data_IF_299451096185
#
_entry.id   IF_299451096185
#
_cell.length_a   1.000
_cell.length_b   1.000
_cell.length_c   1.000
_cell.angle_alpha   90.00
_cell.angle_beta   90.00
_cell.angle_gamma   90.00
#
_symmetry.space_group_name_H-M   'P 1'
#
loop_
_entity.id
_entity.type
_entity.pdbx_description
1 polymer ?
#
# COMPACT_ATOMS: atom_id res chain seq x y z
N UNK A 1 -12.72 0.66 12.24
CA UNK A 1 -12.15 0.98 11.51
C UNK A 1 -11.17 -0.44 10.97
N UNK A 2 -10.68 -0.34 9.82
CA UNK A 2 -10.00 -1.59 8.87
C UNK A 2 -8.82 -1.09 8.89
N UNK A 3 -7.70 -2.03 9.21
CA UNK A 3 -6.41 -1.68 8.68
C UNK A 3 -5.90 -2.55 7.79
N UNK A 4 -4.81 -2.02 6.29
CA UNK A 4 -4.82 -2.81 5.18
C UNK A 4 -3.26 -2.52 4.92
N UNK A 5 -2.29 -3.58 4.77
CA UNK A 5 -1.29 -3.78 4.17
C UNK A 5 -1.14 -4.49 2.82
N UNK A 6 -0.16 -3.73 2.15
CA UNK A 6 0.52 -4.06 0.94
C UNK A 6 2.09 -4.89 0.86
N UNK A 7 1.87 -6.33 1.16
CA UNK A 7 3.24 -6.63 0.68
C UNK A 7 3.66 -6.89 -0.42
N UNK A 8 4.90 -7.30 -1.03
CA UNK A 8 5.19 -7.21 -2.52
C UNK A 8 6.08 -8.32 -2.60
N UNK A 9 6.11 -9.51 -3.26
CA UNK A 9 7.07 -10.45 -3.28
C UNK A 9 8.27 -10.21 -3.83
N UNK A 10 8.44 -8.68 -4.07
CA UNK A 10 9.59 -8.46 -4.51
C UNK A 10 9.92 -6.98 -3.91
N UNK A 11 10.56 -6.03 -4.22
CA UNK A 11 10.39 -4.78 -4.37
C UNK A 11 10.42 -4.30 -5.73
N UNK A 12 9.99 -2.74 -6.09
CA UNK A 12 9.34 -2.47 -7.17
C UNK A 12 7.84 -2.76 -8.28
N UNK A 13 7.57 -3.40 -7.20
CA UNK A 13 5.68 -3.73 -7.41
C UNK A 13 4.96 -2.53 -7.82
N UNK A 14 5.24 -1.17 -7.58
CA UNK A 14 4.34 0.41 -7.10
C UNK A 14 3.33 -0.08 -6.22
N UNK A 15 3.82 -0.83 -4.92
CA UNK A 15 2.73 -0.73 -3.82
C UNK A 15 2.65 0.65 -3.24
N UNK A 16 3.19 1.69 -2.92
CA UNK A 16 3.05 2.96 -2.78
C UNK A 16 1.93 3.58 -3.47
N UNK A 17 2.38 3.79 -5.21
CA UNK A 17 1.46 4.33 -6.19
C UNK A 17 -0.19 3.16 -6.07
N UNK A 18 -0.23 1.96 -5.81
CA UNK A 18 -1.28 1.45 -5.64
C UNK A 18 -1.80 1.71 -4.56
N UNK A 19 -1.64 2.07 -3.18
CA UNK A 19 -1.56 2.40 -1.95
C UNK A 19 -2.37 3.89 -1.69
N UNK A 20 -1.49 5.01 -2.94
CA UNK A 20 -2.17 6.24 -2.87
C UNK A 20 -3.37 6.13 -3.29
N UNK A 21 -3.50 5.23 -3.98
CA UNK A 21 -4.21 5.34 -5.30
C UNK A 21 -5.61 4.12 -4.67
N UNK A 22 -5.40 3.89 -4.14
CA UNK A 22 -6.58 3.21 -3.23
C UNK A 22 -7.28 4.23 -1.92
N UNK A 23 -6.29 4.72 -1.23
CA UNK A 23 -6.16 6.03 -0.20
C UNK A 23 -7.61 6.63 -0.52
N UNK A 24 -6.61 7.25 -1.82
CA UNK A 24 -8.15 8.04 -2.56
C UNK A 24 -9.00 7.47 -3.24
N UNK A 25 -9.25 6.23 -3.85
CA UNK A 25 -10.29 5.51 -4.17
C UNK A 25 -11.07 5.79 -3.09
N UNK A 26 -10.73 5.52 -1.82
CA UNK A 26 -11.87 4.55 -0.38
C UNK A 26 -12.43 6.41 -0.14
N UNK A 27 -11.31 7.48 0.03
CA UNK A 27 -11.54 8.93 0.43
C UNK A 27 -12.53 9.33 -0.44
N UNK A 28 -13.24 9.03 -1.61
CA UNK A 28 -14.04 9.22 -3.07
C UNK A 28 -15.39 8.53 -2.63
N UNK A 29 -15.36 7.64 -1.90
CA UNK A 29 -16.82 7.03 -1.68
C UNK A 29 -16.92 7.69 0.05
N UNK A 30 -16.12 8.61 0.34
CA UNK A 30 -16.78 8.98 1.77
C UNK A 30 -16.16 8.32 3.10
N UNK A 31 -15.44 7.70 3.00
CA UNK A 31 -14.15 7.01 3.97
C UNK A 31 -13.49 8.20 4.44
N UNK A 32 -13.45 8.01 5.98
CA UNK A 32 -12.17 8.52 6.14
C UNK A 32 -10.91 7.51 6.57
N UNK A 33 -9.85 8.07 5.65
CA UNK A 33 -8.40 7.78 5.52
C UNK A 33 -7.01 7.87 5.88
N UNK A 34 -6.51 6.87 6.83
CA UNK A 34 -4.85 7.71 7.06
C UNK A 34 -4.09 6.87 6.52
N UNK A 35 -3.15 7.24 5.10
CA UNK A 35 -2.31 6.61 4.72
C UNK A 35 -1.02 7.02 5.60
N UNK A 36 -0.40 5.53 6.09
CA UNK A 36 1.28 5.56 6.72
C UNK A 36 2.26 4.84 6.03
N UNK A 37 2.73 6.01 5.42
CA UNK A 37 4.22 5.48 4.97
C UNK A 37 5.26 5.16 6.31
N UNK A 38 5.52 3.75 5.99
CA UNK A 38 6.64 2.78 6.83
C UNK A 38 7.66 2.64 6.43
N UNK A 39 7.83 2.87 5.38
CA UNK A 39 9.21 2.93 4.46
C UNK A 39 10.25 4.13 3.99
N UNK A 40 11.44 3.50 4.69
CA UNK A 40 12.23 4.74 4.85
C UNK A 40 12.70 5.61 3.71
N UNK A 41 12.27 5.30 2.59
CA UNK A 41 12.64 5.91 1.00
C UNK A 41 11.62 7.09 1.11
N UNK A 42 10.47 7.05 2.19
CA UNK A 42 9.71 8.29 2.52
C UNK A 42 9.15 8.94 0.98
N UNK A 43 8.11 7.92 -0.12
CA UNK A 43 7.93 8.50 -0.98
C UNK A 43 6.64 8.48 -1.47
N UNK A 44 5.88 7.72 -0.38
CA UNK A 44 4.38 7.70 -0.57
C UNK A 44 3.80 9.27 -0.48
N UNK A 45 4.47 9.89 0.06
CA UNK A 45 3.93 11.68 0.13
C UNK A 45 3.85 12.39 -0.78
N UNK A 46 4.46 12.00 -1.99
CA UNK A 46 4.99 12.70 -3.49
C UNK A 46 4.04 12.33 -4.16
N UNK A 47 2.92 11.23 -3.73
CA UNK A 47 1.41 10.99 -4.73
C UNK A 47 0.16 12.34 -3.86
N UNK A 48 1.12 12.69 -3.20
CA UNK A 48 0.16 14.23 -2.34
C UNK A 48 1.26 15.52 -2.58
N UNK A 49 1.43 15.53 -3.44
CA UNK A 49 2.43 17.02 -3.37
C UNK A 49 3.27 17.32 -1.87
N UNK A 50 3.46 16.33 -1.13
CA UNK A 50 4.10 16.96 -0.08
C UNK A 50 6.18 16.96 -0.50
N UNK A 51 6.40 17.48 -0.56
CA UNK A 51 7.99 17.70 -0.76
C UNK A 51 8.72 16.42 -0.53
N UNK A 52 9.73 15.87 -1.02
CA UNK A 52 10.61 15.24 -1.03
C UNK A 52 11.54 15.02 0.11
N UNK A 53 11.80 16.56 0.41
CA UNK A 53 13.06 17.08 1.59
C UNK A 53 11.94 17.02 2.85
N UNK A 54 11.02 17.06 2.64
CA UNK A 54 9.68 16.89 4.07
C UNK A 54 10.30 16.07 4.94
N UNK A 55 10.74 17.25 6.22
CA UNK A 55 11.93 16.36 7.21
C UNK A 55 10.79 15.81 8.61
N UNK A 56 9.99 16.45 8.56
CA UNK A 56 8.64 15.90 9.63
C UNK A 56 7.93 14.76 9.12
N UNK A 57 7.79 13.71 10.26
CA UNK A 57 7.55 12.75 9.98
C UNK A 57 7.29 11.84 11.55
N UNK A 58 6.59 10.24 11.31
CA UNK A 58 6.53 9.81 12.60
C UNK A 58 8.04 9.11 13.03
N UNK A 59 8.65 8.90 12.50
CA UNK A 59 10.07 8.51 12.73
C UNK A 59 11.08 9.26 13.51
N UNK A 60 10.81 10.93 13.22
CA UNK A 60 11.78 11.75 13.33
C UNK A 60 10.97 11.98 14.85
N UNK A 61 9.47 12.18 14.92
CA UNK A 61 8.55 12.80 16.05
C UNK A 61 8.64 11.78 17.27
N UNK A 62 8.83 10.50 16.78
CA UNK A 62 9.30 8.95 17.39
C UNK A 62 10.40 9.16 18.32
N UNK A 63 11.59 9.89 17.53
CA UNK A 63 13.00 9.48 17.77
C UNK A 63 13.59 11.17 18.81
N UNK A 64 12.35 11.95 18.79
CA UNK A 64 12.26 13.32 19.76
C UNK A 64 11.71 13.22 20.76
N UNK A 65 11.01 11.82 21.09
CA UNK A 65 10.15 12.21 21.71
C UNK A 65 8.56 12.73 22.05
N UNK A 66 8.40 13.40 20.78
CA UNK A 66 7.30 13.71 20.12
C UNK A 66 6.08 12.95 19.93
N UNK A 67 4.88 13.41 19.71
CA UNK A 67 3.11 12.67 19.52
C UNK A 67 3.89 12.83 17.99
N UNK A 68 3.51 11.16 17.82
CA UNK A 68 2.98 10.93 15.74
C UNK A 68 2.25 11.62 15.49
N UNK A 69 1.24 11.96 15.99
CA UNK A 69 0.05 12.94 15.35
C UNK A 69 0.56 14.11 14.75
N UNK A 70 1.39 14.67 15.80
CA UNK A 70 2.13 16.35 15.11
C UNK A 70 2.60 15.91 13.59
N UNK A 71 2.98 14.90 13.45
CA UNK A 71 3.35 14.73 11.98
C UNK A 71 2.47 14.06 10.72
N UNK A 72 1.19 14.65 11.26
CA UNK A 72 0.12 13.86 10.16
C UNK A 72 -0.37 15.19 9.00
N UNK A 73 -0.40 14.87 8.22
CA UNK A 73 -1.23 15.44 7.32
C UNK A 73 -2.26 15.66 6.53
N UNK A 74 -3.33 17.06 6.48
CA UNK A 74 -4.60 16.27 5.84
C UNK A 74 -4.24 17.10 4.70
N UNK A 75 -4.32 15.67 3.61
CA UNK A 75 -3.86 15.80 1.85
C UNK A 75 -4.72 16.10 0.99
N UNK A 76 -6.35 16.24 1.66
CA UNK A 76 -7.70 15.90 1.09
C UNK A 76 -8.70 15.66 2.15
N UNK A 77 -9.85 16.49 2.00
CA UNK A 77 -10.78 16.17 2.82
C UNK A 77 -11.27 15.10 3.38
N UNK A 78 -11.04 14.81 4.57
CA UNK A 78 -11.40 13.14 4.87
C UNK A 78 -10.11 11.84 4.47
N UNK A 79 -8.65 12.30 4.14
CA UNK A 79 -7.66 11.69 3.75
C UNK A 79 -6.50 12.50 4.37
N UNK A 80 -5.91 11.78 5.16
CA UNK A 80 -4.46 12.00 5.82
C UNK A 80 -3.70 10.98 5.51
N UNK A 81 -2.37 11.83 5.35
CA UNK A 81 -1.15 11.23 5.43
C UNK A 81 -0.25 11.47 6.55
N UNK A 82 -0.02 10.28 7.06
CA UNK A 82 1.89 10.39 7.85
C UNK A 82 2.55 9.93 7.13
N UNK A 83 3.71 10.21 7.08
CA UNK A 83 4.99 10.59 6.03
C UNK A 83 6.10 9.60 7.30
N UNK A 84 7.15 9.26 6.96
CA UNK A 84 8.25 7.96 7.61
C UNK A 84 8.75 9.67 7.86
N UNK A 85 9.13 10.64 7.15
CA UNK A 85 9.89 11.75 7.65
C UNK A 85 11.20 11.72 7.22
N UNK A 86 11.91 12.91 7.02
CA UNK A 86 13.56 12.71 6.78
C UNK A 86 14.47 12.54 7.71
N UNK A 87 15.10 11.26 8.60
CA UNK A 87 15.97 11.28 9.32
C UNK A 87 17.32 11.90 9.02
N UNK A 88 18.06 12.39 9.83
CA UNK A 88 19.07 13.32 9.53
C UNK A 88 20.51 11.96 8.96
N UNK A 89 21.27 12.04 8.25
CA UNK A 89 22.02 11.49 7.63
C UNK A 89 23.16 10.53 8.42
N UNK A 90 23.19 9.19 8.54
CA UNK A 90 23.73 8.30 9.29
C UNK A 90 23.01 8.06 10.44
N UNK A 91 21.26 8.06 10.38
CA UNK A 91 20.56 7.59 11.12
C UNK A 91 20.28 6.72 11.11
N UNK A 92 20.28 5.71 11.76
CA UNK A 92 19.55 4.41 11.91
C UNK A 92 17.96 4.65 11.45
N UNK A 93 17.21 4.06 10.90
CA UNK A 93 15.82 4.29 10.76
C UNK A 93 15.04 3.61 11.75
N UNK A 94 14.30 3.88 12.53
CA UNK A 94 13.10 2.72 13.64
C UNK A 94 12.76 1.82 12.71
N UNK A 95 12.79 0.83 13.61
CA UNK A 95 12.39 -0.45 13.05
C UNK A 95 10.95 -0.16 13.58
N UNK A 96 9.67 -0.40 12.78
CA UNK A 96 8.21 -0.42 13.36
C UNK A 96 8.10 -1.50 14.36
N UNK A 97 7.63 -1.29 15.64
CA UNK A 97 7.28 -1.94 16.74
C UNK A 97 5.93 -2.36 16.79
N UNK A 98 5.46 -3.91 16.52
CA UNK A 98 4.14 -4.34 16.69
C UNK A 98 3.52 -3.94 17.34
N UNK A 99 3.75 -3.91 18.64
CA UNK A 99 3.38 -3.47 19.72
C UNK A 99 2.77 -1.97 19.96
N UNK A 100 3.88 -1.11 19.63
CA UNK A 100 3.46 0.54 19.24
C UNK A 100 2.52 0.80 18.66
N UNK A 101 2.33 0.12 17.36
CA UNK A 101 1.69 -0.10 16.29
C UNK A 101 0.25 -0.09 16.53
N UNK A 102 0.26 -1.24 17.18
CA UNK A 102 -0.82 -2.02 17.59
C UNK A 102 -2.04 -0.72 18.20
N UNK A 103 -1.06 0.12 19.66
CA UNK A 103 -1.57 1.00 20.43
C UNK A 103 -2.03 2.01 19.50
N UNK A 104 -1.42 2.29 18.35
CA UNK A 104 -1.50 3.51 17.97
C UNK A 104 -2.91 3.67 16.81
N UNK A 105 -3.34 1.86 16.57
CA UNK A 105 -4.28 1.33 15.65
C UNK A 105 -5.52 2.07 16.55
N UNK A 106 -5.20 1.21 17.61
CA UNK A 106 -6.42 1.50 18.45
C UNK A 106 -7.02 3.09 18.88
N UNK A 107 -6.09 3.86 18.78
CA UNK A 107 -6.26 5.40 18.64
C UNK A 107 -6.71 5.90 17.78
N UNK A 108 -6.36 5.88 17.00
CA UNK A 108 -6.94 6.43 15.53
C UNK A 108 -7.96 5.47 14.92
N UNK A 109 -8.51 4.70 15.74
CA UNK A 109 -10.03 3.75 15.22
C UNK A 109 -10.90 4.70 16.04
N UNK A 110 -10.98 5.99 16.19
CA UNK A 110 -11.92 6.90 16.41
C UNK A 110 -11.90 8.07 15.62
N UNK A 111 -11.20 8.39 14.89
CA UNK A 111 -10.96 9.34 13.82
C UNK A 111 -10.88 9.13 12.27
N UNK A 112 -10.45 7.26 11.95
CA UNK A 112 -10.32 7.02 10.67
C UNK A 112 -11.14 5.81 10.75
N UNK A 113 -11.67 5.70 9.39
CA UNK A 113 -12.37 4.49 8.78
C UNK A 113 -11.52 3.04 8.76
N UNK A 114 -10.41 3.91 8.23
CA UNK A 114 -9.27 3.12 7.32
C UNK A 114 -8.09 3.61 7.39
N UNK A 115 -7.11 2.89 7.70
CA UNK A 115 -5.69 2.66 7.98
C UNK A 115 -4.84 2.06 7.01
N UNK A 116 -4.17 2.16 6.47
CA UNK A 116 -3.64 2.09 4.79
C UNK A 116 -2.02 2.20 5.34
N UNK A 117 -1.22 0.91 5.90
CA UNK A 117 0.18 0.89 5.38
C UNK A 117 1.41 0.51 4.04
N UNK A 118 1.80 1.45 3.87
CA UNK A 118 3.35 1.50 3.03
C UNK A 118 4.35 0.62 3.34
N UNK A 119 4.34 -0.59 3.59
CA UNK A 119 5.54 -0.89 4.50
C UNK A 119 6.85 -1.01 3.61
N UNK A 120 7.81 -1.36 4.49
CA UNK A 120 9.45 -1.36 3.81
C UNK A 120 9.65 -2.51 3.15
N UNK A 121 10.13 -2.80 1.85
CA UNK A 121 10.84 -3.97 1.27
C UNK A 121 11.56 -5.11 2.25
N UNK A 122 11.51 -5.99 2.72
CA UNK A 122 12.06 -7.08 3.65
C UNK A 122 12.87 -8.06 2.59
N UNK A 123 13.64 -8.31 3.17
CA UNK A 123 15.32 -9.17 2.88
C UNK A 123 13.85 -10.52 2.85
N UNK A 124 14.71 -11.41 1.89
CA UNK A 124 13.08 -12.73 1.43
C UNK A 124 13.68 -13.35 2.28
N UNK A 125 12.44 -14.09 3.20
CA UNK A 125 12.55 -15.04 4.32
C UNK A 125 12.40 -14.49 5.32
N UNK A 126 13.01 -12.98 5.73
CA UNK A 126 12.38 -12.13 6.94
C UNK A 126 10.71 -12.03 7.09
N UNK A 127 10.55 -12.90 8.41
CA UNK A 127 8.89 -12.55 8.75
C UNK A 127 8.79 -10.68 8.52
N UNK A 128 7.68 -10.87 7.92
CA UNK A 128 7.20 -9.35 8.05
C UNK A 128 5.86 -9.25 9.53
N UNK A 129 6.34 -8.85 10.56
CA UNK A 129 5.88 -8.85 11.41
C UNK A 129 5.72 -7.18 12.53
N UNK A 130 6.03 -6.40 10.83
CA UNK A 130 6.35 -4.90 11.56
C UNK A 130 4.81 -4.20 11.85
N UNK A 131 3.84 -4.86 11.59
CA UNK A 131 2.30 -4.29 11.50
C UNK A 131 1.54 -5.17 11.63
N UNK A 132 0.77 -5.59 12.60
CA UNK A 132 -0.46 -6.04 12.35
C UNK A 132 -1.74 -5.84 11.90
N UNK A 133 -2.05 -6.32 11.01
CA UNK A 133 -3.24 -5.59 9.86
C UNK A 133 -4.60 -6.63 9.53
N UNK A 134 -5.39 -6.05 9.67
CA UNK A 134 -6.50 -6.75 9.49
C UNK A 134 -6.98 -7.48 7.68
N UNK A 135 -6.63 -6.64 6.93
CA UNK A 135 -6.14 -7.11 5.52
C UNK A 135 -4.81 -6.87 5.40
N UNK A 136 -4.50 -8.69 4.52
CA UNK A 136 -3.03 -8.57 3.96
C UNK A 136 -3.10 -8.79 2.20
N UNK A 137 -2.49 -7.83 1.54
CA UNK A 137 -2.75 -8.14 0.26
C UNK A 137 -1.39 -8.14 -0.43
N UNK A 138 -1.11 -9.19 -0.91
CA UNK A 138 0.33 -9.69 -1.62
C UNK A 138 0.30 -9.25 -2.78
N UNK A 139 1.24 -8.50 -3.10
CA UNK A 139 1.64 -7.57 -4.36
C UNK A 139 2.41 -8.23 -5.69
N UNK A 140 1.95 -8.71 -6.68
CA UNK A 140 3.48 -9.70 -7.94
C UNK A 140 3.07 -8.94 -9.18
N UNK A 141 3.78 -9.05 -9.62
CA UNK A 141 3.83 -9.10 -11.56
C UNK A 141 3.16 -10.30 -11.87
N UNK A 142 2.98 -10.13 -13.13
CA UNK A 142 2.70 -11.75 -13.74
C UNK A 142 4.09 -11.76 -14.69
N UNK A 143 5.27 -12.37 -13.64
CA UNK A 143 6.70 -12.41 -14.73
C UNK A 143 7.25 -14.22 -13.72
N UNK A 144 8.83 -14.35 -14.30
CA UNK A 144 9.05 -15.29 -13.54
C UNK A 144 9.30 -15.63 -12.62
N UNK A 145 10.00 -14.03 -12.10
CA UNK A 145 10.64 -13.67 -10.90
C UNK A 145 9.65 -14.01 -9.72
N UNK A 146 8.49 -13.40 -10.04
CA UNK A 146 7.55 -13.39 -9.29
C UNK A 146 6.48 -14.40 -8.76
N UNK A 147 6.56 -15.46 -9.67
CA UNK A 147 6.22 -17.03 -10.08
C UNK A 147 6.93 -17.62 -8.89
N UNK A 148 8.41 -17.67 -9.05
CA UNK A 148 9.35 -18.38 -8.54
C UNK A 148 8.98 -18.21 -6.44
N UNK A 149 9.36 -16.53 -6.36
CA UNK A 149 9.01 -16.35 -5.20
C UNK A 149 7.51 -16.09 -4.55
N UNK A 150 6.42 -16.51 -5.22
CA UNK A 150 5.25 -16.80 -4.95
C UNK A 150 5.36 -18.30 -4.31
N UNK A 151 6.18 -18.92 -4.69
CA UNK A 151 5.90 -20.35 -4.66
C UNK A 151 6.63 -20.54 -3.28
N UNK A 152 7.54 -19.84 -2.86
CA UNK A 152 8.26 -19.51 -1.53
C UNK A 152 7.47 -18.96 0.08
N UNK A 153 6.30 -18.75 -0.52
CA UNK A 153 5.77 -17.45 0.05
C UNK A 153 4.47 -18.68 0.95
N UNK A 154 3.97 -18.42 2.05
CA UNK A 154 2.76 -19.10 2.99
C UNK A 154 1.24 -18.07 2.46
N UNK A 155 0.87 -18.63 1.28
CA UNK A 155 -0.37 -17.71 0.81
C UNK A 155 -1.16 -17.58 1.99
N UNK A 156 -1.55 -18.78 2.12
CA UNK A 156 -2.36 -18.54 3.48
C UNK A 156 -2.63 -17.36 4.48
N UNK A 157 -1.23 -16.72 4.43
CA UNK A 157 -1.00 -15.60 5.42
C UNK A 157 -1.75 -14.17 4.75
N UNK A 158 -2.62 -14.20 3.65
CA UNK A 158 -2.84 -13.09 2.35
C UNK A 158 -4.56 -13.40 2.14
N UNK A 159 -4.80 -12.32 2.14
CA UNK A 159 -6.34 -11.99 1.50
C UNK A 159 -6.81 -12.03 0.35
N UNK A 160 -5.54 -11.48 -0.51
CA UNK A 160 -6.12 -11.40 -1.43
C UNK A 160 -4.49 -11.08 -2.56
N UNK A 161 -4.18 -11.82 -3.88
CA UNK A 161 -3.50 -11.41 -4.61
C UNK A 161 -3.76 -10.42 -5.38
N UNK A 162 -2.71 -9.24 -5.24
CA UNK A 162 -3.17 -8.71 -6.32
C UNK A 162 -2.00 -8.26 -7.74
N UNK A 163 -2.33 -8.75 -8.78
CA UNK A 163 -1.45 -8.79 -9.64
C UNK A 163 -1.16 -6.99 -10.61
N UNK A 164 -0.13 -6.99 -10.07
CA UNK A 164 -0.17 -5.56 -10.80
C UNK A 164 0.55 -5.28 -12.04
N UNK A 165 0.30 -3.80 -12.85
CA UNK A 165 1.33 -4.04 -14.41
C UNK A 165 0.89 -4.80 -15.26
N UNK A 166 -0.63 -5.55 -14.86
CA UNK A 166 -1.05 -6.76 -15.82
C UNK A 166 -1.16 -6.10 -17.49
N UNK A 167 -0.64 -7.02 -18.50
CA UNK A 167 -0.85 -6.76 -19.78
C UNK A 167 -1.16 -7.59 -20.51
N UNK A 168 -2.78 -7.59 -20.75
CA UNK A 168 -3.69 -9.31 -21.58
C UNK A 168 -3.10 -8.76 -22.54
N UNK A 169 -2.31 -8.18 -23.42
CA UNK A 169 -1.06 -8.44 -24.62
C UNK A 169 -0.05 -9.16 -24.66
N UNK A 170 0.56 -9.43 -23.59
CA UNK A 170 1.40 -10.65 -23.24
C UNK A 170 0.98 -11.99 -22.63
N UNK A 171 1.37 -12.83 -23.92
CA UNK A 171 1.19 -13.63 -23.86
C UNK A 171 1.61 -14.84 -22.33
N UNK A 172 2.65 -14.20 -22.50
CA UNK A 172 3.70 -14.76 -20.99
C UNK A 172 2.90 -14.41 -19.45
N UNK A 173 2.17 -13.04 -19.37
CA UNK A 173 1.50 -12.82 -18.47
C UNK A 173 0.24 -13.28 -18.08
N UNK A 174 -0.57 -13.96 -19.38
CA UNK A 174 -2.05 -14.40 -19.47
C UNK A 174 -1.93 -15.92 -19.21
N UNK A 175 -0.33 -16.73 -19.21
CA UNK A 175 -0.45 -17.88 -18.67
C UNK A 175 -0.10 -18.21 -17.49
N UNK A 176 0.91 -17.10 -17.09
CA UNK A 176 0.89 -17.33 -15.69
C UNK A 176 -0.16 -17.14 -14.56
N UNK A 177 -1.23 -15.72 -15.04
CA UNK A 177 -2.23 -15.58 -14.21
C UNK A 177 -3.19 -16.92 -14.08
N UNK A 178 -3.27 -17.73 -15.67
CA UNK A 178 -3.85 -18.47 -15.48
C UNK A 178 -3.60 -19.77 -14.75
N UNK A 179 -2.48 -20.16 -14.72
CA UNK A 179 -1.59 -20.81 -13.64
C UNK A 179 -1.90 -20.63 -12.41
N UNK A 180 -1.75 -19.28 -11.55
CA UNK A 180 -1.81 -18.64 -10.56
C UNK A 180 -3.43 -18.78 -10.31
N UNK A 181 -4.35 -18.59 -10.91
CA UNK A 181 -6.02 -18.96 -10.85
C UNK A 181 -5.90 -20.18 -10.54
N UNK A 182 -5.73 -21.33 -11.00
CA UNK A 182 -5.06 -22.70 -10.75
C UNK A 182 -4.75 -23.18 -9.36
N UNK A 183 -3.81 -22.67 -9.23
CA UNK A 183 -2.72 -22.87 -7.85
C UNK A 183 -3.37 -22.48 -6.72
N UNK A 184 -4.00 -21.15 -6.54
CA UNK A 184 -4.81 -20.25 -5.80
C UNK A 184 -5.91 -20.05 -5.67
N UNK A 185 -7.03 -21.09 -6.27
CA UNK A 185 -8.47 -21.28 -6.49
C UNK A 185 -9.27 -21.13 -5.00
N UNK A 186 -8.85 -21.48 -4.68
CA UNK A 186 -9.58 -22.12 -3.07
C UNK A 186 -8.84 -21.20 -2.04
N UNK A 187 -7.20 -20.74 -1.84
CA UNK A 187 -6.77 -20.33 -1.08
C UNK A 187 -6.61 -18.96 -0.70
N UNK A 188 -6.92 -18.54 -1.68
CA UNK A 188 -6.25 -16.99 -2.54
C UNK A 188 -6.83 -16.25 -3.70
N UNK A 189 -8.06 -15.13 -3.67
CA UNK A 189 -8.32 -14.72 -4.34
C UNK A 189 -7.18 -13.83 -5.05
N UNK A 190 -7.58 -13.74 -6.32
CA UNK A 190 -6.84 -13.12 -7.20
C UNK A 190 -7.44 -12.00 -8.08
N UNK A 191 -6.78 -10.54 -7.62
CA UNK A 191 -7.85 -9.26 -8.64
C UNK A 191 -6.51 -8.86 -9.22
N UNK A 192 -6.79 -7.85 -10.50
CA UNK A 192 -5.97 -7.28 -11.64
C UNK A 192 -5.94 -6.11 -11.50
N UNK A 193 -4.71 -5.40 -11.64
CA UNK A 193 -4.22 -3.49 -11.65
C UNK A 193 -3.78 -4.22 -13.19
N UNK A 194 -4.36 -3.21 -14.61
CA UNK A 194 -3.91 -3.20 -15.75
C UNK A 194 -2.43 -2.37 -15.64
N UNK A 195 -1.47 -3.10 -16.71
CA UNK A 195 -0.65 -1.91 -17.20
C UNK A 195 -0.89 -0.19 -17.20
N UNK A 196 -0.66 0.65 -16.63
CA UNK A 196 -1.42 2.07 -17.08
C UNK A 196 0.21 3.11 -16.60
N UNK A 197 -0.05 3.70 -18.16
CA UNK A 197 1.28 4.73 -17.65
C UNK A 197 0.69 6.20 -16.81
N UNK A 198 -0.35 5.78 -16.78
CA UNK A 198 -0.95 7.06 -15.86
C UNK A 198 -0.54 7.04 -14.57
N UNK A 199 -0.09 6.07 -13.95
CA UNK A 199 0.52 5.85 -12.77
C UNK A 199 2.00 6.45 -12.86
N UNK A 200 2.29 6.72 -14.21
CA UNK A 200 4.05 7.19 -13.59
C UNK A 200 3.93 8.62 -14.06
N UNK A 201 2.92 9.17 -14.64
CA UNK A 201 2.74 10.53 -14.84
C UNK A 201 2.12 11.00 -13.81
N UNK A 202 1.22 10.09 -13.21
CA UNK A 202 0.13 10.87 -11.94
C UNK A 202 1.60 11.02 -10.64
N UNK A 203 2.57 10.64 -10.54
CA UNK A 203 3.28 10.16 -9.50
C UNK A 203 4.51 11.48 -10.38
N UNK A 204 4.71 12.04 -11.40
CA UNK A 204 5.20 13.01 -12.16
C UNK A 204 4.59 14.59 -11.92
N UNK A 205 3.38 14.25 -11.85
CA UNK A 205 2.55 15.34 -11.29
C UNK A 205 2.28 15.46 -10.20
N UNK A 206 2.95 14.63 -9.59
CA UNK A 206 2.77 14.53 -7.65
C UNK A 206 1.00 14.95 -7.42
N UNK A 207 0.45 13.58 -8.11
CA UNK A 207 -0.82 14.18 -7.38
C UNK A 207 -1.29 12.03 -7.37
N UNK A 208 -2.17 11.72 -6.94
CA UNK A 208 -2.86 10.41 -6.66
C UNK A 208 -3.97 9.96 -8.25
N UNK A 209 -3.56 9.16 -8.56
CA UNK A 209 -3.84 8.30 -9.67
C UNK A 209 -5.34 8.67 -10.33
N UNK A 210 -6.25 8.84 -9.14
CA UNK A 210 -8.03 8.82 -9.37
C UNK A 210 -8.11 10.20 -9.47
N UNK A 211 -7.23 11.19 -9.21
CA UNK A 211 -6.95 12.23 -9.21
C UNK A 211 -6.54 12.96 -10.54
N UNK A 212 -5.46 12.44 -11.14
CA UNK A 212 -4.45 12.69 -12.04
C UNK A 212 -5.33 12.31 -13.69
N UNK A 213 -5.86 11.05 -13.71
CA UNK A 213 -6.31 10.48 -14.93
C UNK A 213 -7.87 9.47 -13.97
N UNK A 214 -8.62 10.09 -13.78
CA UNK A 214 -9.81 9.29 -12.97
C UNK A 214 -10.49 8.45 -14.14
N UNK A 215 -10.50 8.38 -15.46
CA UNK A 215 -11.05 7.61 -16.33
C UNK A 215 -10.08 6.34 -17.08
N UNK A 216 -9.22 6.62 -16.85
CA UNK A 216 -7.93 5.39 -16.91
C UNK A 216 -8.24 3.76 -16.52
N UNK A 217 -8.09 3.23 -17.39
CA UNK A 217 -8.65 1.79 -17.12
C UNK A 217 -7.77 0.93 -15.51
N UNK A 218 -6.73 1.78 -14.95
CA UNK A 218 -5.75 1.21 -13.61
C UNK A 218 -6.85 2.15 -12.66
N UNK A 219 -7.02 3.31 -12.62
CA UNK A 219 -7.78 3.99 -11.88
C UNK A 219 -9.43 2.93 -11.57
N UNK A 220 -10.38 2.58 -12.57
CA UNK A 220 -11.10 1.92 -12.72
C UNK A 220 -10.91 0.44 -11.75
N UNK A 221 -9.50 -0.39 -11.95
CA UNK A 221 -9.62 -1.67 -11.24
C UNK A 221 -8.95 -1.04 -10.02
N UNK A 222 -8.53 -0.10 -9.38
CA UNK A 222 -8.03 0.40 -8.43
C UNK A 222 -9.76 0.76 -7.59
N UNK A 223 -10.46 1.38 -8.29
CA UNK A 223 -12.01 1.44 -7.50
C UNK A 223 -12.35 -0.17 -7.34
N UNK A 224 -12.66 -0.93 -7.86
CA UNK A 224 -12.98 -2.28 -8.03
C UNK A 224 -11.80 -2.92 -6.59
N UNK A 225 -11.05 -2.50 -6.62
CA UNK A 225 -10.09 -3.09 -5.34
C UNK A 225 -11.21 -2.20 -4.24
N UNK A 226 -10.68 -0.98 -3.87
CA UNK A 226 -11.76 0.02 -2.76
C UNK A 226 -12.72 -1.15 -2.43
N UNK A 227 -14.01 -1.30 -3.38
CA UNK A 227 -15.47 -1.90 -3.64
C UNK A 227 -15.06 -3.05 -2.93
N UNK A 228 -14.27 -3.83 -3.34
CA UNK A 228 -13.93 -5.11 -2.79
C UNK A 228 -13.37 -5.00 -0.91
N UNK A 229 -12.49 -4.20 -0.87
CA UNK A 229 -12.07 -3.93 0.62
C UNK A 229 -13.30 -3.44 1.37
N UNK A 230 -14.67 -2.77 0.76
CA UNK A 230 -15.42 -2.35 1.89
C UNK A 230 -16.35 -3.37 1.83
N UNK A 231 -16.17 -4.29 1.21
CA UNK A 231 -17.42 -5.19 1.23
C UNK A 231 -16.90 -6.65 2.36
N UNK A 232 -15.35 -6.57 2.31
CA UNK A 232 -14.90 -7.33 3.38
C UNK A 232 -14.96 -6.94 4.48
N UNK A 233 -15.14 -5.70 5.02
CA UNK A 233 -15.42 -5.19 6.17
C UNK A 233 -16.70 -5.23 6.70
N UNK A 234 -17.38 -5.56 5.75
CA UNK A 234 -19.08 -6.12 6.51
C UNK A 234 -19.29 -7.27 6.58
N UNK A 235 -18.57 -8.48 6.23
CA UNK A 235 -18.37 -9.62 6.48
C UNK A 235 -17.86 -10.32 7.69
#
# INVERSE_FOLDING_TARGET
>A
MTSLALHGVRGGLGRSALLAALGHALQGVGERVLLVDLCPSNLLGLHFNLPLDTREGWALAEREGRPYSDAMYEVLDGLCLMPFGNLPAGTRPPSPDAEAWRARQAELAEHFDWLLFDLPQLPAGAADQSVETDVRVLVAEAEMASHLLLGRRQVEHYDLLLVNRYDPASRLQSDLLMVWRDLFRDRLPIQVVHRDEAFLEALACKAPLGHYAPQSLACRDVQSLAVRCLTRRQS
#
